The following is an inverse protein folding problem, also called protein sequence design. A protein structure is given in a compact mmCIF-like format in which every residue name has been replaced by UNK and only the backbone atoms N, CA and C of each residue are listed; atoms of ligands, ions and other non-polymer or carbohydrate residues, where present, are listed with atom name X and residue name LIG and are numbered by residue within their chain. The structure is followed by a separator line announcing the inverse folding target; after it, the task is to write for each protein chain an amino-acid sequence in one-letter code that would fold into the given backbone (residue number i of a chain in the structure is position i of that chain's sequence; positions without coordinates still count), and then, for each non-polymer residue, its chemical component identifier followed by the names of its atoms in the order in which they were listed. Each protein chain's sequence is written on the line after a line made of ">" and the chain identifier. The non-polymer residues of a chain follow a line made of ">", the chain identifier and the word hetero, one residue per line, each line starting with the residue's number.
data_IF_508466946832
#
_entry.id   IF_508466946832
#
_cell.length_a   1.000
_cell.length_b   1.000
_cell.length_c   1.000
_cell.angle_alpha   90.00
_cell.angle_beta   90.00
_cell.angle_gamma   90.00
#
_symmetry.space_group_name_H-M   'P 1'
#
loop_
_entity.id
_entity.type
_entity.pdbx_description
1 polymer ?
#
# COMPACT_ATOMS: atom_id res chain seq x y z
N UNK A 1 11.53 -2.85 -4.78
CA UNK A 1 13.20 -2.60 -4.22
C UNK A 1 12.46 -4.47 -3.61
N UNK A 2 13.66 -5.46 -4.32
CA UNK A 2 13.36 -6.64 -4.37
C UNK A 2 15.02 -7.76 -4.27
N UNK A 3 15.77 -6.64 -4.46
CA UNK A 3 17.18 -7.45 -4.30
C UNK A 3 17.43 -8.08 -2.81
N UNK A 4 18.27 -8.62 -2.60
CA UNK A 4 18.69 -9.28 -1.17
C UNK A 4 17.39 -9.87 -0.29
N UNK A 5 15.87 -10.04 -1.18
CA UNK A 5 15.05 -10.53 -0.25
C UNK A 5 15.20 -12.03 -0.04
N UNK A 6 14.18 -12.97 0.64
CA UNK A 6 14.31 -13.98 0.94
C UNK A 6 13.45 -14.77 -0.39
N UNK A 7 13.72 -16.00 -1.13
CA UNK A 7 13.01 -16.93 -1.92
C UNK A 7 12.01 -17.57 -1.78
N UNK A 8 11.24 -17.81 -2.47
CA UNK A 8 9.88 -19.21 -1.55
C UNK A 8 10.12 -20.32 -3.40
N UNK A 9 9.53 -21.61 -2.89
CA UNK A 9 8.92 -22.01 -4.31
C UNK A 9 7.45 -22.01 -4.24
N UNK A 10 7.09 -21.54 -5.81
CA UNK A 10 6.14 -21.59 -6.47
C UNK A 10 5.28 -22.52 -6.92
N UNK A 11 4.08 -23.41 -6.28
CA UNK A 11 4.14 -24.23 -7.22
C UNK A 11 2.66 -24.28 -7.38
N UNK A 12 2.50 -24.27 -9.24
CA UNK A 12 1.69 -24.09 -9.71
C UNK A 12 0.42 -25.78 -10.76
N UNK A 13 -0.31 -26.02 -11.09
CA UNK A 13 -1.00 -26.86 -11.51
C UNK A 13 -0.14 -27.69 -12.50
N UNK A 14 0.92 -26.88 -12.85
CA UNK A 14 1.41 -27.85 -13.85
C UNK A 14 3.31 -27.55 -13.68
N UNK A 15 3.61 -27.82 -12.15
CA UNK A 15 4.80 -27.79 -12.28
C UNK A 15 5.07 -27.12 -10.57
N UNK A 16 6.31 -26.49 -10.59
CA UNK A 16 7.10 -25.27 -9.83
C UNK A 16 8.41 -25.05 -10.19
N UNK A 17 8.30 -24.05 -9.81
CA UNK A 17 9.84 -22.65 -9.87
C UNK A 17 9.85 -22.49 -8.32
N UNK A 18 11.45 -22.65 -8.10
CA UNK A 18 12.10 -22.21 -7.16
C UNK A 18 12.23 -20.60 -7.22
N UNK A 19 12.34 -19.75 -6.46
CA UNK A 19 12.53 -18.51 -6.77
C UNK A 19 13.52 -18.09 -5.29
N UNK A 20 14.74 -17.38 -5.84
CA UNK A 20 16.19 -17.42 -5.10
C UNK A 20 15.58 -15.88 -4.07
N UNK A 21 14.84 -15.24 -4.69
CA UNK A 21 14.53 -13.83 -4.30
C UNK A 21 12.88 -12.93 -5.30
N UNK A 22 12.45 -12.17 -4.28
CA UNK A 22 11.45 -11.64 -4.60
C UNK A 22 10.16 -11.46 -3.44
N UNK A 23 10.73 -12.51 -2.44
CA UNK A 23 9.43 -12.48 -1.19
C UNK A 23 9.62 -11.37 -0.52
N UNK A 24 8.30 -10.27 -0.11
CA UNK A 24 8.64 -8.98 0.57
C UNK A 24 7.41 -8.83 1.66
N UNK A 25 7.48 -8.03 2.51
CA UNK A 25 5.88 -7.52 3.23
C UNK A 25 5.79 -6.75 2.51
N UNK A 26 4.77 -6.31 2.17
CA UNK A 26 4.25 -5.05 1.55
C UNK A 26 4.27 -3.70 2.54
N UNK A 27 5.11 -2.82 1.96
CA UNK A 27 4.94 -1.31 2.57
C UNK A 27 3.78 -0.89 2.58
N UNK A 28 2.62 -0.20 3.14
CA UNK A 28 1.39 0.48 2.42
C UNK A 28 2.03 2.14 2.08
N UNK A 29 1.18 2.20 0.92
CA UNK A 29 1.36 3.31 0.05
C UNK A 29 -0.01 3.91 -0.25
N UNK A 30 0.09 4.78 -1.49
CA UNK A 30 -1.28 5.34 -1.82
C UNK A 30 -0.78 5.62 -3.55
N UNK A 31 -1.82 4.74 -4.24
CA UNK A 31 -2.03 5.08 -5.73
C UNK A 31 -2.82 6.25 -6.06
N UNK A 32 -2.60 6.96 -6.95
CA UNK A 32 -3.36 8.19 -6.94
C UNK A 32 -2.51 9.17 -8.67
N UNK A 33 -3.40 9.55 -8.97
CA UNK A 33 -3.27 10.20 -10.35
C UNK A 33 -2.32 11.36 -10.25
N UNK A 34 -1.34 12.25 -10.86
CA UNK A 34 -1.04 13.34 -10.84
C UNK A 34 -1.93 14.97 -10.38
N UNK A 35 -3.34 14.98 -10.88
CA UNK A 35 -4.50 15.35 -10.73
C UNK A 35 -4.82 15.25 -9.16
N UNK A 36 -5.43 14.16 -8.69
CA UNK A 36 -5.21 13.83 -7.39
C UNK A 36 -4.28 14.06 -6.39
N UNK A 37 -3.48 13.73 -6.80
CA UNK A 37 -2.28 14.37 -5.94
C UNK A 37 -2.53 16.22 -5.83
N UNK A 38 -2.33 16.67 -6.99
CA UNK A 38 -2.57 18.02 -6.91
C UNK A 38 -3.63 18.40 -5.81
N UNK A 39 -4.64 17.80 -6.03
CA UNK A 39 -5.92 18.16 -5.48
C UNK A 39 -5.67 17.65 -4.07
N UNK A 40 -5.05 16.84 -3.17
CA UNK A 40 -4.83 16.70 -1.95
C UNK A 40 -4.10 17.19 -1.13
N UNK A 41 -3.21 17.84 -2.67
CA UNK A 41 -1.64 18.90 -2.12
C UNK A 41 -0.46 18.07 -1.77
N UNK A 42 -0.39 16.92 -2.13
CA UNK A 42 0.92 15.82 -2.44
C UNK A 42 1.07 16.13 -3.74
N UNK A 43 2.78 15.23 -3.68
CA UNK A 43 3.31 14.79 -4.93
C UNK A 43 3.84 13.18 -4.81
N UNK A 44 4.10 12.74 -5.87
CA UNK A 44 5.03 11.57 -5.72
C UNK A 44 6.26 10.98 -5.05
N UNK A 45 6.37 10.20 -4.40
CA UNK A 45 6.97 10.10 -3.51
C UNK A 45 7.13 10.66 -2.16
N UNK A 46 6.58 11.33 -2.19
CA UNK A 46 5.77 12.40 -0.94
C UNK A 46 5.61 11.06 0.64
N UNK A 47 6.44 11.12 1.47
CA UNK A 47 5.40 10.69 2.78
C UNK A 47 4.82 11.32 3.86
N UNK A 48 3.35 10.78 4.09
CA UNK A 48 2.20 11.34 4.56
C UNK A 48 2.26 10.38 5.70
N UNK A 49 1.03 11.24 6.52
CA UNK A 49 0.68 9.77 7.31
C UNK A 49 -0.98 9.53 6.92
N UNK A 50 -1.81 8.36 7.53
CA UNK A 50 -3.19 8.44 7.17
C UNK A 50 -3.82 8.08 8.48
N UNK A 51 -4.94 8.31 8.52
CA UNK A 51 -6.30 8.33 9.52
C UNK A 51 -7.14 7.72 9.10
N UNK A 52 -7.71 7.07 10.58
CA UNK A 52 -9.00 5.75 10.04
C UNK A 52 -9.56 6.46 11.53
N UNK A 53 -11.20 6.52 10.88
CA UNK A 53 -11.90 6.49 11.80
C UNK A 53 -12.94 5.72 12.19
N UNK A 54 -12.42 4.67 12.88
CA UNK A 54 -13.42 3.22 13.30
C UNK A 54 -13.35 3.54 14.53
N UNK A 55 -13.76 2.42 15.03
CA UNK A 55 -13.90 2.02 16.29
C UNK A 55 -12.50 1.43 17.10
N UNK A 56 -11.46 1.12 16.07
CA UNK A 56 -10.39 0.55 16.04
C UNK A 56 -9.14 1.56 15.31
N UNK A 57 -10.17 2.70 15.16
CA UNK A 57 -9.01 3.70 14.52
C UNK A 57 -7.85 4.33 14.89
N UNK A 58 -6.92 4.92 13.69
CA UNK A 58 -6.09 5.41 14.43
C UNK A 58 -4.97 6.17 13.28
N UNK A 59 -3.45 6.32 13.41
CA UNK A 59 -2.97 6.78 12.35
C UNK A 59 -2.01 5.90 12.12
N UNK A 60 -1.85 5.51 10.65
CA UNK A 60 -0.43 5.14 10.55
C UNK A 60 0.73 6.48 9.83
N UNK A 61 1.60 6.35 9.90
CA UNK A 61 2.86 6.98 9.35
C UNK A 61 3.49 6.44 8.69
N UNK A 62 4.56 7.36 7.72
CA UNK A 62 5.59 6.25 6.81
C UNK A 62 4.69 6.04 5.49
N UNK A 63 3.27 7.02 4.95
CA UNK A 63 2.97 6.04 4.02
C UNK A 63 3.31 6.68 2.32
N UNK A 64 3.96 6.15 1.60
CA UNK A 64 4.28 6.94 0.72
C UNK A 64 2.95 6.72 -0.26
N UNK A 65 3.25 7.94 -1.36
CA UNK A 65 2.69 8.64 -2.21
C UNK A 65 3.25 8.01 -3.60
N UNK A 66 2.45 7.39 -4.43
CA UNK A 66 2.69 7.12 -6.01
C UNK A 66 2.30 7.56 -6.98
N UNK A 67 2.37 8.58 -7.56
CA UNK A 67 1.38 9.45 -8.52
C UNK A 67 1.83 8.92 -9.57
N UNK A 68 1.35 8.56 -10.53
CA UNK A 68 1.27 8.19 -12.18
C UNK A 68 0.01 8.09 -12.94
N UNK A 69 0.13 8.22 -14.28
CA UNK A 69 -1.03 8.56 -14.91
C UNK A 69 -1.49 7.06 -15.42
N UNK A 70 -1.13 6.11 -14.88
CA UNK A 70 -1.79 4.95 -14.97
C UNK A 70 -2.69 4.28 -13.45
N UNK A 71 -2.57 5.10 -12.28
CA UNK A 71 -2.97 5.03 -11.45
C UNK A 71 -4.43 5.21 -11.12
N UNK A 72 -5.01 4.53 -10.04
CA UNK A 72 -6.34 5.20 -9.63
C UNK A 72 -6.25 5.49 -8.51
N UNK A 73 -6.94 6.06 -7.56
CA UNK A 73 -7.00 6.70 -6.05
C UNK A 73 -7.37 5.43 -5.41
N UNK A 74 -6.88 5.24 -4.68
CA UNK A 74 -6.59 3.65 -3.65
C UNK A 74 -5.47 3.56 -2.66
N UNK A 75 -6.06 3.49 -1.53
CA UNK A 75 -4.52 3.00 -0.75
C UNK A 75 -4.49 1.65 -0.62
N UNK A 76 -3.18 1.32 -0.90
CA UNK A 76 -2.91 -0.22 -0.47
C UNK A 76 -2.31 -0.46 0.92
N UNK A 77 -2.80 -1.22 1.92
CA UNK A 77 -2.12 -1.96 2.83
C UNK A 77 -2.65 -3.51 2.97
N UNK A 78 -1.33 -4.05 3.37
CA UNK A 78 -1.80 -5.32 3.86
C UNK A 78 -3.58 -6.05 4.43
N UNK A 79 -3.56 -7.51 4.72
CA UNK A 79 -4.59 -7.33 5.87
C UNK A 79 -4.35 -7.19 7.10
N UNK A 80 -3.33 -7.22 7.51
CA UNK A 80 -3.07 -7.38 8.68
C UNK A 80 -3.19 -6.28 9.14
N UNK A 81 -2.80 -5.33 8.73
CA UNK A 81 -2.60 -3.44 8.53
C UNK A 81 -4.38 -3.31 8.83
N UNK A 82 -4.85 -3.49 7.90
CA UNK A 82 -6.96 -3.40 7.50
C UNK A 82 -7.21 -3.90 8.59
N UNK A 83 -7.27 -5.56 9.25
CA UNK A 83 -7.81 -6.25 10.72
C UNK A 83 -7.39 -5.06 11.88
N UNK A 84 -5.96 -4.72 11.75
CA UNK A 84 -6.15 -4.10 13.26
C UNK A 84 -7.14 -2.15 13.11
N UNK A 85 -7.21 -1.96 12.10
CA UNK A 85 -7.78 -0.77 11.78
C UNK A 85 -8.99 -1.32 11.73
N UNK A 86 -9.81 -1.97 12.01
CA UNK A 86 -11.01 -2.63 11.87
C UNK A 86 -11.93 -1.56 10.07
N UNK A 87 -10.87 -2.02 8.93
CA UNK A 87 -11.42 -1.50 7.91
C UNK A 87 -11.33 -2.26 7.19
N UNK A 88 -12.00 -2.15 5.35
CA UNK A 88 -11.81 -3.08 4.40
C UNK A 88 -12.31 -2.22 3.34
N UNK A 89 -12.16 -2.85 2.28
CA UNK A 89 -12.17 -2.28 0.55
C UNK A 89 -12.82 -1.07 0.03
N UNK A 90 -13.80 -0.87 1.24
CA UNK A 90 -14.92 0.04 1.06
C UNK A 90 -14.75 1.42 2.12
N UNK A 91 -14.01 1.19 2.94
CA UNK A 91 -13.73 1.93 4.29
C UNK A 91 -12.46 3.64 3.10
N UNK A 92 -13.17 5.03 3.43
CA UNK A 92 -12.53 6.09 3.41
C UNK A 92 -11.42 6.51 3.84
N UNK A 93 -10.51 7.05 4.13
CA UNK A 93 -9.36 7.19 4.62
C UNK A 93 -8.96 8.88 4.53
N UNK A 94 -8.37 9.29 5.62
CA UNK A 94 -7.72 10.09 5.86
C UNK A 94 -6.40 10.59 5.76
N UNK A 95 -5.71 11.59 4.11
CA UNK A 95 -4.65 11.81 4.61
C UNK A 95 -4.35 13.29 5.65
N UNK A 96 -3.56 12.90 6.31
CA UNK A 96 -2.87 14.15 7.39
C UNK A 96 -1.45 14.10 6.68
N UNK A 97 -0.86 15.43 6.90
CA UNK A 97 0.45 15.79 6.41
C UNK A 97 1.85 16.33 7.66
#
# INVERSE_FOLDING_TARGET
>A
DLCKTPGVTLIGPKGSVQLEEGVIVAQRHIHMTPEDAKSFGVSDGQVVSIKFDDLRGGIYSNVAIRANDASKLECHIDTEEANAMNISSSSKIKIIK
#
